data_IF_965930321348
#
_entry.id   IF_965930321348
#
_cell.length_a   1.000
_cell.length_b   1.000
_cell.length_c   1.000
_cell.angle_alpha   90.00
_cell.angle_beta   90.00
_cell.angle_gamma   90.00
#
_symmetry.space_group_name_H-M   'P 1'
#
loop_
_entity.id
_entity.type
_entity.pdbx_description
1 polymer ?
#
# COMPACT_ATOMS: atom_id res chain seq x y z
N UNK A 1 -4.54 -29.67 -6.37
CA UNK A 1 -3.38 -29.44 -4.61
C UNK A 1 -4.75 -29.98 -3.56
N UNK A 2 -4.37 -30.51 -2.83
CA UNK A 2 -4.65 -30.61 -1.23
C UNK A 2 -4.60 -29.18 -0.42
N UNK A 3 -5.19 -28.45 -0.03
CA UNK A 3 -5.43 -27.42 1.24
C UNK A 3 -6.03 -27.55 2.01
N UNK A 4 -4.93 -27.42 2.99
CA UNK A 4 -5.55 -26.97 4.53
C UNK A 4 -7.16 -26.12 4.46
N UNK A 5 -8.18 -26.54 5.56
CA UNK A 5 -9.43 -25.91 5.66
C UNK A 5 -9.40 -24.25 5.32
N UNK A 6 -7.82 -23.88 6.19
CA UNK A 6 -7.53 -22.20 5.88
C UNK A 6 -7.37 -21.79 4.50
N UNK A 7 -6.60 -22.82 3.62
CA UNK A 7 -6.34 -22.49 2.39
C UNK A 7 -7.64 -22.62 1.33
N UNK A 8 -8.38 -23.52 1.76
CA UNK A 8 -10.06 -23.81 0.77
C UNK A 8 -10.67 -22.55 1.34
N UNK A 9 -10.84 -21.89 2.24
CA UNK A 9 -11.43 -21.06 2.44
C UNK A 9 -11.36 -19.53 1.84
N UNK A 10 -9.89 -19.07 1.86
CA UNK A 10 -9.37 -18.11 1.44
C UNK A 10 -9.49 -18.28 -0.10
N UNK A 11 -9.01 -19.58 -0.99
CA UNK A 11 -9.02 -19.62 -2.28
C UNK A 11 -10.60 -20.14 -2.81
N UNK A 12 -11.68 -20.02 -1.41
CA UNK A 12 -13.28 -20.45 -1.77
C UNK A 12 -13.36 -19.06 -2.73
N UNK A 13 -13.63 -19.54 -4.11
CA UNK A 13 -14.44 -17.98 -5.00
C UNK A 13 -15.01 -17.11 -4.60
N UNK A 14 -14.82 -16.09 -4.86
CA UNK A 14 -16.31 -14.80 -4.19
C UNK A 14 -16.47 -14.26 -5.06
N UNK A 15 -17.69 -13.43 -5.00
CA UNK A 15 -18.34 -12.46 -5.72
C UNK A 15 -17.63 -11.14 -6.15
N UNK A 16 -16.84 -11.16 -5.09
CA UNK A 16 -15.94 -9.47 -5.13
C UNK A 16 -14.81 -10.09 -6.03
N UNK A 17 -14.17 -11.53 -6.36
CA UNK A 17 -13.08 -11.98 -6.94
C UNK A 17 -13.72 -12.47 -8.81
N UNK A 18 -14.85 -12.74 -8.26
CA UNK A 18 -15.73 -12.56 -10.10
C UNK A 18 -15.81 -11.07 -10.86
N UNK A 19 -15.89 -9.80 -9.45
CA UNK A 19 -16.26 -9.16 -10.31
C UNK A 19 -14.81 -7.97 -10.50
N UNK A 20 -14.04 -8.88 -9.81
CA UNK A 20 -11.95 -7.99 -10.05
C UNK A 20 -11.99 -8.52 -10.97
N UNK A 21 -12.04 -10.11 -11.15
CA UNK A 21 -11.62 -10.50 -12.60
C UNK A 21 -12.02 -10.17 -13.89
N UNK A 22 -13.71 -9.56 -13.92
CA UNK A 22 -14.33 -9.20 -15.01
C UNK A 22 -13.80 -7.62 -15.36
N UNK A 23 -13.12 -6.77 -14.27
CA UNK A 23 -12.69 -5.67 -14.22
C UNK A 23 -11.20 -5.66 -14.95
N UNK A 24 -10.53 -6.58 -14.88
CA UNK A 24 -9.21 -7.24 -15.17
C UNK A 24 -9.39 -7.41 -16.47
N UNK A 25 -9.86 -7.98 -16.85
CA UNK A 25 -10.10 -8.63 -18.40
C UNK A 25 -10.39 -7.41 -19.18
N UNK A 26 -11.92 -6.69 -19.07
CA UNK A 26 -12.40 -5.39 -19.09
C UNK A 26 -11.16 -4.52 -19.48
N UNK A 27 -10.01 -4.19 -19.16
CA UNK A 27 -9.05 -3.27 -18.58
C UNK A 27 -7.55 -3.77 -19.97
N UNK A 28 -8.07 -5.28 -20.01
CA UNK A 28 -6.96 -6.16 -20.58
C UNK A 28 -7.41 -5.91 -22.55
N UNK A 29 -8.58 -5.97 -22.80
CA UNK A 29 -9.44 -6.06 -24.16
C UNK A 29 -8.63 -5.02 -25.03
N UNK A 30 -8.56 -5.77 -26.16
CA UNK A 30 -8.03 -4.92 -27.03
C UNK A 30 -9.31 -3.58 -28.30
N UNK A 31 -10.12 -3.96 -27.45
CA UNK A 31 -11.55 -2.94 -27.90
C UNK A 31 -11.29 -1.55 -27.61
N UNK A 32 -12.21 -1.05 -27.91
CA UNK A 32 -12.24 0.59 -27.53
C UNK A 32 -12.62 0.28 -25.82
N UNK A 33 -12.26 1.08 -25.34
CA UNK A 33 -12.13 1.46 -23.61
C UNK A 33 -13.07 1.30 -23.06
N UNK A 34 -13.43 0.40 -22.68
CA UNK A 34 -14.80 0.32 -21.34
C UNK A 34 -14.77 1.62 -20.73
N UNK A 35 -15.90 2.26 -20.27
CA UNK A 35 -16.06 3.66 -19.23
C UNK A 35 -15.72 2.92 -17.51
N UNK A 36 -14.13 3.27 -17.52
CA UNK A 36 -13.88 2.52 -16.52
C UNK A 36 -13.88 3.29 -14.57
N UNK A 37 -15.39 3.27 -14.51
CA UNK A 37 -15.99 3.87 -13.40
C UNK A 37 -15.84 2.96 -12.32
N UNK A 38 -15.08 1.63 -12.04
CA UNK A 38 -15.55 0.86 -11.02
C UNK A 38 -14.48 0.36 -10.27
N UNK A 39 -13.72 1.03 -10.36
CA UNK A 39 -12.09 0.58 -9.79
C UNK A 39 -12.10 1.12 -9.38
N UNK A 40 -10.24 1.04 -8.03
CA UNK A 40 -10.12 2.10 -6.80
C UNK A 40 -8.93 2.45 -7.40
N UNK A 41 -8.08 2.70 -8.39
CA UNK A 41 -6.96 2.90 -8.75
C UNK A 41 -7.23 4.50 -8.67
N UNK A 42 -6.14 5.23 -8.17
CA UNK A 42 -5.90 6.63 -8.25
C UNK A 42 -5.75 7.52 -9.52
N UNK A 43 -6.24 8.71 -9.46
CA UNK A 43 -6.29 9.00 -11.07
C UNK A 43 -4.59 9.57 -11.24
N UNK A 44 -4.70 9.89 -12.56
CA UNK A 44 -3.42 10.44 -13.02
C UNK A 44 -3.15 12.16 -12.54
N UNK A 45 -2.71 12.31 -11.40
CA UNK A 45 -1.96 14.09 -11.22
C UNK A 45 -1.47 14.18 -11.61
N UNK A 46 -0.78 15.13 -12.73
CA UNK A 46 0.59 15.53 -13.83
C UNK A 46 1.19 16.15 -12.42
N UNK A 47 0.83 17.08 -11.30
CA UNK A 47 1.59 18.00 -10.02
C UNK A 47 1.90 16.68 -9.26
N UNK A 48 1.36 15.72 -8.83
CA UNK A 48 1.93 14.70 -8.23
C UNK A 48 2.60 13.31 -8.97
N UNK A 49 2.48 13.46 -9.85
CA UNK A 49 3.89 12.69 -11.19
C UNK A 49 5.13 13.11 -10.49
N UNK A 50 4.54 14.71 -11.06
CA UNK A 50 5.99 15.49 -10.92
C UNK A 50 6.83 15.25 -9.67
N UNK A 51 6.47 15.42 -8.15
CA UNK A 51 7.10 15.21 -7.34
C UNK A 51 7.59 14.07 -7.27
N UNK A 52 6.77 13.03 -7.60
CA UNK A 52 7.18 11.70 -7.03
C UNK A 52 8.38 11.02 -8.27
N UNK A 53 8.68 11.97 -9.12
CA UNK A 53 9.78 11.86 -10.17
C UNK A 53 10.69 12.54 -9.29
N UNK A 54 10.23 13.84 -8.86
CA UNK A 54 11.72 14.73 -8.03
C UNK A 54 11.97 13.63 -7.19
N UNK A 55 11.66 13.55 -5.92
CA UNK A 55 11.68 12.29 -5.19
C UNK A 55 12.77 10.99 -5.24
N UNK A 56 11.99 10.20 -5.97
CA UNK A 56 12.51 9.48 -6.61
C UNK A 56 13.83 9.49 -7.42
N UNK A 57 14.06 10.71 -8.13
CA UNK A 57 15.56 11.18 -8.49
C UNK A 57 16.57 11.53 -7.09
N UNK A 58 15.83 12.19 -6.24
CA UNK A 58 16.89 12.51 -4.57
C UNK A 58 16.82 11.21 -4.46
N UNK A 59 16.31 10.07 -4.32
CA UNK A 59 16.77 8.41 -3.70
C UNK A 59 18.17 8.14 -4.64
N UNK A 60 17.46 8.21 -5.35
CA UNK A 60 19.13 7.89 -6.29
C UNK A 60 20.21 7.91 -6.13
N UNK A 61 20.33 9.54 -6.45
CA UNK A 61 21.41 10.63 -6.06
C UNK A 61 21.84 10.50 -4.86
N UNK A 62 21.13 9.57 -4.13
CA UNK A 62 22.14 9.86 -2.59
C UNK A 62 22.13 8.34 -1.42
N UNK A 63 23.62 7.66 -2.18
CA UNK A 63 23.83 6.30 -2.43
C UNK A 63 23.62 5.77 -0.71
N UNK A 64 23.28 6.49 0.37
CA UNK A 64 23.43 5.74 1.19
C UNK A 64 21.39 5.74 1.69
N UNK A 65 20.97 6.37 1.20
CA UNK A 65 19.32 6.17 1.45
C UNK A 65 19.32 5.20 -0.05
N UNK A 66 19.45 5.60 -1.01
CA UNK A 66 19.33 4.29 -2.11
C UNK A 66 19.64 2.85 -1.23
N UNK A 67 21.15 2.83 -0.92
CA UNK A 67 20.92 1.40 0.03
C UNK A 67 20.34 0.90 0.95
N UNK A 68 19.87 1.94 1.86
CA UNK A 68 18.86 1.69 2.53
C UNK A 68 17.51 1.46 2.24
N UNK A 69 16.52 1.97 1.61
CA UNK A 69 15.54 1.86 0.68
C UNK A 69 15.55 0.22 -0.31
N UNK A 70 16.81 -0.28 -0.61
CA UNK A 70 16.68 -1.15 -1.73
C UNK A 70 17.42 -2.56 -0.93
N UNK A 71 18.54 -2.36 0.17
CA UNK A 71 19.12 -3.68 0.39
C UNK A 71 19.03 -3.79 1.89
N UNK A 72 18.33 -3.14 2.72
CA UNK A 72 18.48 -3.09 4.34
C UNK A 72 16.86 -3.18 4.73
N UNK A 73 16.58 -4.30 5.41
CA UNK A 73 15.67 -4.28 6.13
C UNK A 73 15.31 -2.95 6.93
N UNK A 74 13.93 -2.42 7.00
CA UNK A 74 13.40 -2.47 8.06
C UNK A 74 13.29 -3.36 9.62
N UNK A 75 12.85 -2.77 10.61
CA UNK A 75 12.24 -3.32 11.80
C UNK A 75 10.91 -3.92 11.49
N UNK A 76 10.15 -4.93 12.49
CA UNK A 76 8.93 -5.24 12.10
C UNK A 76 7.89 -3.76 12.32
N UNK A 77 7.90 -3.57 13.04
CA UNK A 77 7.34 -1.56 13.50
C UNK A 77 7.28 -1.43 11.86
N UNK A 78 8.25 -1.54 11.23
CA UNK A 78 8.65 -0.05 9.87
C UNK A 78 9.57 0.91 10.47
N UNK A 79 10.07 1.44 9.20
CA UNK A 79 11.30 2.15 9.24
C UNK A 79 11.50 3.36 10.64
N UNK A 80 12.01 3.61 11.02
CA UNK A 80 11.55 4.18 12.68
C UNK A 80 11.77 5.67 12.27
N UNK A 81 12.58 6.00 10.92
CA UNK A 81 12.78 7.89 10.72
C UNK A 81 10.87 7.93 10.27
N UNK A 82 10.56 7.29 9.40
CA UNK A 82 9.06 7.33 8.48
C UNK A 82 8.11 7.36 9.99
N UNK A 83 8.54 6.64 10.85
CA UNK A 83 8.03 6.54 12.29
C UNK A 83 7.59 7.77 12.94
N UNK A 84 8.18 8.39 13.28
CA UNK A 84 9.22 9.51 13.77
C UNK A 84 8.17 10.67 13.27
N UNK A 85 8.42 10.86 11.90
CA UNK A 85 8.10 11.93 10.50
C UNK A 85 6.32 12.09 10.77
N UNK A 86 5.76 10.68 10.65
CA UNK A 86 4.55 10.50 10.59
C UNK A 86 3.80 10.51 12.09
N UNK A 87 4.34 10.60 12.96
CA UNK A 87 3.79 11.44 14.55
C UNK A 87 3.75 12.56 14.59
N UNK A 88 5.23 12.99 14.06
CA UNK A 88 5.14 14.74 14.49
C UNK A 88 4.06 15.19 13.56
N UNK A 89 4.25 14.73 12.24
CA UNK A 89 2.83 15.30 11.24
C UNK A 89 1.40 14.97 11.26
N UNK A 90 1.10 14.40 12.45
CA UNK A 90 -0.21 14.05 13.18
C UNK A 90 -0.36 15.00 14.22
N UNK A 91 0.98 14.91 15.40
CA UNK A 91 0.61 16.24 16.15
C UNK A 91 0.52 17.87 15.99
N UNK A 92 1.38 18.00 14.72
CA UNK A 92 1.07 19.33 14.04
C UNK A 92 -0.05 19.95 13.37
N UNK A 93 -0.18 18.65 12.36
CA UNK A 93 -1.70 18.95 11.53
C UNK A 93 -3.18 18.89 12.27
N UNK A 94 -2.95 17.93 13.29
CA UNK A 94 -4.14 17.64 14.58
C UNK A 94 -4.03 17.98 15.67
N UNK A 95 -3.13 18.12 16.49
CA UNK A 95 -3.01 18.23 17.08
C UNK A 95 -3.40 16.71 18.63
N UNK A 96 -3.08 15.52 17.72
CA UNK A 96 -3.48 14.89 19.07
C UNK A 96 -2.03 14.57 19.24
N UNK A 97 -2.40 13.89 20.62
CA UNK A 97 -1.23 13.01 21.68
C UNK A 97 -0.66 11.65 21.46
N UNK A 98 -0.02 11.65 20.29
CA UNK A 98 0.34 10.61 19.51
C UNK A 98 2.09 10.40 19.49
N UNK A 99 2.84 9.37 19.91
CA UNK A 99 4.18 8.98 19.87
C UNK A 99 4.73 7.74 18.80
N UNK A 100 5.85 7.48 18.36
CA UNK A 100 6.23 6.29 17.48
C UNK A 100 5.87 5.38 17.85
N UNK A 101 5.27 5.01 19.18
CA UNK A 101 5.02 3.77 19.72
C UNK A 101 3.50 3.52 19.64
N UNK A 102 2.91 4.74 18.70
CA UNK A 102 1.13 4.63 18.20
C UNK A 102 0.95 4.23 16.76
N UNK A 103 2.34 4.15 16.21
CA UNK A 103 2.26 3.45 14.75
C UNK A 103 3.47 2.87 14.38
N UNK A 104 2.39 1.93 13.60
CA UNK A 104 3.09 0.44 12.79
C UNK A 104 2.45 0.79 10.88
N UNK A 105 3.93 0.75 10.46
CA UNK A 105 3.58 0.61 9.29
C UNK A 105 3.37 -0.64 8.00
N UNK A 106 2.70 -1.00 7.56
CA UNK A 106 2.07 -2.49 6.65
C UNK A 106 2.52 -2.37 5.25
N UNK A 107 2.49 -3.54 5.03
CA UNK A 107 2.38 -3.21 3.35
C UNK A 107 1.32 -3.33 2.47
N UNK A 108 0.37 -1.92 2.74
CA UNK A 108 -0.84 -0.97 2.34
C UNK A 108 -1.59 -1.50 3.39
N UNK A 109 -2.96 -0.82 3.37
CA UNK A 109 -4.00 -0.89 4.19
C UNK A 109 -4.98 -2.23 3.97
N UNK A 110 -4.73 -2.87 3.34
CA UNK A 110 -5.60 -4.18 3.32
C UNK A 110 -4.82 -5.30 4.20
N UNK A 111 -3.60 -5.01 4.76
CA UNK A 111 -2.71 -6.44 5.78
C UNK A 111 -2.91 -5.44 6.62
N UNK A 112 -3.10 -4.40 6.83
CA UNK A 112 -3.38 -3.72 8.48
C UNK A 112 -4.85 -4.34 8.84
N UNK A 113 -5.57 -4.39 7.84
CA UNK A 113 -6.99 -4.33 7.73
C UNK A 113 -7.00 -6.18 8.45
N UNK A 114 -6.42 -6.91 7.57
CA UNK A 114 -6.54 -8.42 7.85
C UNK A 114 -6.00 -8.64 9.47
N UNK A 115 -5.06 -8.08 9.82
CA UNK A 115 -4.10 -7.99 11.25
C UNK A 115 -5.18 -7.88 11.97
N UNK A 116 -5.96 -6.22 12.02
CA UNK A 116 -6.45 -5.54 12.91
C UNK A 116 -7.69 -6.91 12.97
N UNK A 117 -8.86 -7.19 12.17
CA UNK A 117 -9.87 -7.98 12.05
C UNK A 117 -9.47 -9.68 12.43
N UNK A 118 -7.92 -9.98 12.37
CA UNK A 118 -7.79 -11.27 13.29
C UNK A 118 -6.72 -11.50 14.52
N UNK A 119 -7.20 -10.46 15.15
CA UNK A 119 -6.10 -9.96 16.38
C UNK A 119 -6.67 -10.72 17.55
N UNK A 120 -7.83 -10.92 17.75
CA UNK A 120 -8.56 -12.08 18.84
C UNK A 120 -9.46 -13.46 18.34
#
# INVERSE_FOLDING_TARGET
>A
MKFSALGQRLSGGSGIELLMDDLGNALSATGPSPLMLGGGNPAHIPEMERIWGERLRDILNEPATLRRTLAIYDPPRGNARVIEDLAALLRQEYGWQVGPENIAVTPGGQTAFYFLFNLF
#
